data_IF_670620865320
#
_entry.id   IF_670620865320
#
_cell.length_a   1.000
_cell.length_b   1.000
_cell.length_c   1.000
_cell.angle_alpha   90.00
_cell.angle_beta   90.00
_cell.angle_gamma   90.00
#
_symmetry.space_group_name_H-M   'P 1'
#
loop_
_entity.id
_entity.type
_entity.pdbx_description
1 polymer ?
#
# COMPACT_ATOMS: atom_id res chain seq x y z
N UNK A 1 -3.73 -1.55 12.28
CA UNK A 1 -1.97 -1.03 11.97
C UNK A 1 -1.94 0.23 12.70
N UNK A 2 -0.77 0.20 12.94
CA UNK A 2 -0.15 2.02 13.50
C UNK A 2 0.96 1.87 13.08
N UNK A 3 1.42 2.66 11.96
CA UNK A 3 2.74 3.19 11.60
C UNK A 3 2.86 4.52 11.61
N UNK A 4 3.69 5.00 12.98
CA UNK A 4 4.32 6.01 12.95
C UNK A 4 4.55 6.80 11.67
N UNK A 5 3.97 7.89 11.21
CA UNK A 5 4.36 8.77 10.14
C UNK A 5 4.90 10.32 10.68
N UNK A 6 6.12 10.39 10.10
CA UNK A 6 5.99 11.99 10.80
C UNK A 6 5.29 13.08 9.99
N UNK A 7 4.92 14.62 10.17
CA UNK A 7 3.74 14.86 9.59
C UNK A 7 4.64 15.82 8.48
N UNK A 8 6.08 15.45 8.67
CA UNK A 8 6.88 15.66 7.15
C UNK A 8 6.75 14.84 6.37
N UNK A 9 6.79 13.43 6.76
CA UNK A 9 6.29 12.38 5.54
C UNK A 9 5.04 12.11 4.94
N UNK A 10 4.21 13.13 6.22
CA UNK A 10 2.65 12.82 5.81
C UNK A 10 2.35 13.72 4.57
N UNK A 11 3.26 14.68 4.06
CA UNK A 11 3.07 16.14 3.97
C UNK A 11 3.49 15.41 2.20
N UNK A 12 4.71 15.17 2.01
CA UNK A 12 4.84 14.36 1.01
C UNK A 12 4.39 13.19 0.13
N UNK A 13 3.61 12.34 1.34
CA UNK A 13 2.34 11.29 0.88
C UNK A 13 1.27 11.91 0.30
N UNK A 14 0.32 12.80 0.65
CA UNK A 14 -0.30 13.79 0.35
C UNK A 14 0.15 14.66 -1.06
N UNK A 15 1.04 14.62 -1.34
CA UNK A 15 1.56 15.42 -2.22
C UNK A 15 1.79 14.79 -3.50
N UNK A 16 2.25 13.47 -3.37
CA UNK A 16 3.13 12.87 -4.60
C UNK A 16 2.30 11.07 -4.62
N UNK A 17 1.68 11.05 -3.57
CA UNK A 17 1.67 9.14 -3.36
C UNK A 17 0.29 8.96 -3.27
N UNK A 18 -0.45 9.95 -2.18
CA UNK A 18 -2.05 9.35 -1.92
C UNK A 18 -2.61 9.95 -3.13
N UNK A 19 -3.29 8.07 -3.57
CA UNK A 19 -4.53 8.76 -4.64
C UNK A 19 -5.28 10.19 -4.34
N UNK A 20 -5.63 10.66 -5.39
CA UNK A 20 -6.53 11.72 -5.40
C UNK A 20 -7.43 11.77 -6.27
N UNK A 21 -8.70 12.11 -5.94
CA UNK A 21 -9.96 12.56 -6.85
C UNK A 21 -9.66 13.19 -8.26
N UNK A 22 -10.61 13.60 -9.30
CA UNK A 22 -10.54 14.30 -10.50
C UNK A 22 -9.75 15.79 -9.66
N UNK A 23 -10.71 16.19 -8.36
CA UNK A 23 -11.12 18.10 -7.82
C UNK A 23 -9.36 17.98 -7.49
N UNK A 24 -8.56 16.69 -7.54
CA UNK A 24 -7.21 17.10 -6.64
C UNK A 24 -7.15 16.60 -5.16
N UNK A 25 -7.95 16.44 -4.53
CA UNK A 25 -8.46 15.99 -3.18
C UNK A 25 -7.93 14.57 -2.71
N UNK A 26 -7.01 14.48 -1.82
CA UNK A 26 -6.95 13.40 -1.12
C UNK A 26 -7.70 12.43 -0.56
N UNK A 27 -8.06 11.05 -1.13
CA UNK A 27 -8.94 10.83 -1.22
C UNK A 27 -8.26 8.82 -0.53
N UNK A 28 -7.16 8.67 0.00
CA UNK A 28 -6.06 7.59 0.47
C UNK A 28 -5.74 8.00 1.50
N UNK A 29 -5.52 7.32 2.41
CA UNK A 29 -4.79 7.28 3.88
C UNK A 29 -3.44 6.87 3.62
N UNK A 30 -2.47 7.05 4.83
CA UNK A 30 -0.78 6.08 4.62
C UNK A 30 -1.45 4.54 4.42
N UNK A 31 -1.70 4.83 5.42
CA UNK A 31 -2.44 2.79 5.40
C UNK A 31 -3.12 2.22 4.15
N UNK A 32 -3.93 3.13 3.73
CA UNK A 32 -4.97 2.47 2.37
C UNK A 32 -3.47 2.13 1.38
N UNK A 33 -2.57 3.24 0.96
CA UNK A 33 -1.55 3.04 0.09
C UNK A 33 -0.78 1.92 0.12
N UNK A 34 -0.42 1.51 1.54
CA UNK A 34 0.42 0.23 1.82
C UNK A 34 -0.13 -0.91 1.47
N UNK A 35 -1.71 -0.67 1.83
CA UNK A 35 -2.49 -1.96 1.65
C UNK A 35 -2.25 -2.32 0.09
N UNK A 36 -2.86 -1.18 -0.64
CA UNK A 36 -3.14 -0.86 -1.65
C UNK A 36 -1.57 -1.86 -2.45
N UNK A 37 -0.40 -0.87 -2.62
CA UNK A 37 0.50 -1.47 -2.72
C UNK A 37 0.87 -3.10 -2.32
N UNK A 38 0.73 -3.41 -0.97
CA UNK A 38 0.95 -4.74 -0.94
C UNK A 38 -0.02 -5.96 -1.75
N UNK A 39 -1.08 -5.65 -1.94
CA UNK A 39 -1.88 -5.99 -2.81
C UNK A 39 -1.81 -6.34 -4.69
N UNK A 40 -1.21 -5.20 -4.57
CA UNK A 40 -0.58 -5.04 -6.25
C UNK A 40 0.29 -6.06 -6.35
N UNK A 41 1.35 -6.06 -5.17
CA UNK A 41 2.66 -6.73 -5.04
C UNK A 41 2.22 -8.00 -5.51
N UNK A 42 1.38 -9.09 -4.59
CA UNK A 42 1.08 -9.79 -4.43
C UNK A 42 0.02 -10.51 -5.26
N UNK A 43 -0.66 -9.32 -6.07
CA UNK A 43 -1.54 -10.15 -7.45
C UNK A 43 -0.88 -10.65 -8.60
N UNK A 44 0.58 -10.67 -8.63
CA UNK A 44 1.61 -11.07 -9.52
C UNK A 44 1.63 -12.70 -9.63
N UNK A 45 1.40 -13.11 -7.98
CA UNK A 45 1.61 -14.69 -8.00
C UNK A 45 0.75 -14.91 -8.04
N UNK A 46 -0.59 -14.69 -8.87
CA UNK A 46 -1.48 -15.43 -9.03
C UNK A 46 -1.55 -16.24 -10.87
N UNK A 47 -0.35 -15.35 -11.38
CA UNK A 47 0.25 -15.83 -12.63
C UNK A 47 0.87 -17.12 -13.01
N UNK A 48 1.49 -17.28 -11.31
CA UNK A 48 2.65 -18.63 -11.43
C UNK A 48 1.87 -19.86 -11.33
N UNK A 49 2.01 -21.10 -12.15
CA UNK A 49 1.51 -22.31 -12.26
C UNK A 49 2.14 -23.02 -11.21
N UNK A 50 1.14 -22.78 -9.74
CA UNK A 50 1.39 -23.55 -8.24
C UNK A 50 0.46 -22.91 -7.26
N UNK A 51 0.40 -23.35 -6.46
CA UNK A 51 -0.25 -22.66 -5.11
C UNK A 51 0.70 -22.02 -4.16
N UNK A 52 0.87 -20.61 -5.13
CA UNK A 52 1.31 -19.39 -4.51
C UNK A 52 0.21 -18.84 -4.00
N UNK A 53 0.06 -18.46 -2.55
CA UNK A 53 -1.00 -18.24 -1.84
C UNK A 53 -0.31 -16.70 -1.77
N UNK A 54 -1.55 -15.80 -2.49
CA UNK A 54 -1.12 -14.53 -2.52
C UNK A 54 -1.63 -13.91 -1.28
N UNK A 55 -2.94 -14.28 -0.32
CA UNK A 55 -3.09 -13.64 0.45
C UNK A 55 -1.36 -13.56 1.94
N UNK A 56 -0.80 -14.73 1.95
CA UNK A 56 0.25 -14.51 2.10
C UNK A 56 1.33 -13.19 1.68
N UNK A 57 1.14 -13.48 0.59
CA UNK A 57 2.40 -12.50 -0.20
C UNK A 57 1.99 -11.00 0.60
N UNK A 58 0.61 -10.83 0.08
CA UNK A 58 0.34 -9.34 0.73
C UNK A 58 0.61 -9.20 1.89
N UNK A 59 0.42 -9.92 3.25
CA UNK A 59 0.75 -9.79 4.33
C UNK A 59 2.34 -9.54 4.26
N UNK A 60 2.78 -10.26 4.08
CA UNK A 60 4.13 -10.42 4.00
C UNK A 60 4.29 -9.14 3.86
N UNK A 61 4.48 -8.19 2.16
CA UNK A 61 4.41 -7.29 1.88
C UNK A 61 3.97 -6.08 2.76
N UNK A 62 2.76 -5.81 3.43
CA UNK A 62 2.08 -5.03 3.97
C UNK A 62 3.11 -4.81 5.55
N UNK A 63 3.31 -5.91 5.70
CA UNK A 63 4.02 -5.97 7.19
C UNK A 63 6.08 -4.86 6.76
N UNK A 64 6.47 -5.31 5.55
CA UNK A 64 7.25 -4.94 5.17
C UNK A 64 7.27 -2.68 5.09
N UNK A 65 5.92 -2.96 4.53
CA UNK A 65 6.09 -1.31 4.03
C UNK A 65 5.76 -0.77 5.55
N UNK A 66 4.77 -1.18 6.78
CA UNK A 66 4.35 -0.33 7.87
C UNK A 66 5.55 -0.66 8.59
N UNK A 67 6.71 -1.23 8.68
CA UNK A 67 7.59 -1.91 9.50
C UNK A 67 8.28 -0.53 10.39
#
# INVERSE_FOLDING_TARGET
MNTPISDNALIVLEKRYLKKDKEGNVIETPEDMFMRVAKHIASADSLFAGSCDVEKTEQKFLKLLTN
#
